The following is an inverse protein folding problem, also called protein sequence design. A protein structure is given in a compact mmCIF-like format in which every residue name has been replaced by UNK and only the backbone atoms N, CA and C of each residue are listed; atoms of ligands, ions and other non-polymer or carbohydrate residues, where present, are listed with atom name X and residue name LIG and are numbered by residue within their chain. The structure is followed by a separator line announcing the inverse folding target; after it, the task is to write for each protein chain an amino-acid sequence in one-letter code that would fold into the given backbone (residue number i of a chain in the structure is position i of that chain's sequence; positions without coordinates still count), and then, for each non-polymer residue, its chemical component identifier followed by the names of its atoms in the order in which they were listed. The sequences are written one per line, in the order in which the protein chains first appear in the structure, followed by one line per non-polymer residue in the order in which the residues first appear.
data_IF_902714142930
#
_entry.id   IF_902714142930
#
_cell.length_a   1.000
_cell.length_b   1.000
_cell.length_c   1.000
_cell.angle_alpha   90.00
_cell.angle_beta   90.00
_cell.angle_gamma   90.00
#
_symmetry.space_group_name_H-M   'P 1'
#
loop_
_entity.id
_entity.type
_entity.pdbx_description
1 polymer ?
#
# COMPACT_ATOMS: atom_id res chain seq x y z
N UNK A 1 -2.46 11.54 6.25
CA UNK A 1 -1.77 10.21 6.53
C UNK A 1 -0.57 10.91 5.70
N UNK A 2 0.69 10.53 6.81
CA UNK A 2 2.07 10.90 6.36
C UNK A 2 2.39 9.04 5.33
N UNK A 3 2.50 9.26 4.14
CA UNK A 3 2.75 7.83 3.36
C UNK A 3 4.04 7.10 4.24
N UNK A 4 4.04 6.77 5.03
CA UNK A 4 5.35 6.07 5.61
C UNK A 4 5.59 4.38 4.80
N UNK A 5 4.49 4.36 3.66
CA UNK A 5 4.86 3.32 3.28
C UNK A 5 6.23 3.72 1.90
N UNK A 6 6.15 4.92 1.42
CA UNK A 6 7.56 4.73 0.76
C UNK A 6 9.03 4.66 1.20
N UNK A 7 8.76 5.59 2.94
CA UNK A 7 10.04 5.17 3.59
C UNK A 7 10.24 3.83 4.49
N UNK A 8 9.56 2.91 4.14
CA UNK A 8 9.58 2.11 4.85
C UNK A 8 10.74 0.73 4.43
N UNK A 9 10.89 0.53 5.59
CA UNK A 9 11.96 -0.35 5.51
C UNK A 9 11.72 -1.81 5.99
N UNK A 10 11.77 -3.19 6.19
CA UNK A 10 11.61 -4.52 6.67
C UNK A 10 12.59 -5.49 7.27
N UNK A 11 12.55 -5.96 8.18
CA UNK A 11 13.97 -6.44 8.62
C UNK A 11 13.04 -8.23 9.05
N UNK A 12 13.12 -9.14 8.17
CA UNK A 12 12.78 -10.60 8.50
C UNK A 12 13.51 -10.81 9.72
N UNK A 13 12.79 -11.33 10.57
CA UNK A 13 13.29 -12.13 11.50
C UNK A 13 13.10 -13.63 11.84
N UNK A 14 12.18 -14.09 11.45
CA UNK A 14 11.69 -15.37 11.80
C UNK A 14 10.94 -15.80 10.41
N UNK A 15 10.63 -16.65 10.42
CA UNK A 15 9.46 -17.24 9.00
C UNK A 15 9.58 -18.67 9.40
N UNK A 16 7.97 -19.29 9.48
CA UNK A 16 7.80 -20.79 9.79
C UNK A 16 6.27 -21.07 9.07
N UNK A 17 6.67 -22.11 8.53
CA UNK A 17 5.22 -22.87 7.78
C UNK A 17 5.01 -23.76 8.86
N UNK A 18 3.59 -23.64 9.78
CA UNK A 18 3.44 -24.70 11.28
C UNK A 18 2.08 -25.31 10.31
N UNK A 19 2.38 -26.56 10.64
CA UNK A 19 0.94 -27.11 10.79
C UNK A 19 0.74 -27.62 12.43
N UNK A 20 -0.48 -27.50 12.50
CA UNK A 20 -0.65 -27.67 14.20
C UNK A 20 -1.25 -28.92 14.31
N UNK A 21 -1.68 -29.57 15.60
CA UNK A 21 -2.61 -30.79 15.81
C UNK A 21 -3.76 -30.69 16.87
N UNK A 22 -4.81 -31.41 16.61
CA UNK A 22 -5.80 -31.96 17.56
C UNK A 22 -5.11 -31.39 19.43
N UNK A 23 -6.11 -29.85 19.78
CA UNK A 23 -5.75 -29.49 20.81
C UNK A 23 -4.27 -28.98 21.18
N UNK A 24 -3.87 -28.41 20.16
CA UNK A 24 -2.64 -27.63 19.99
C UNK A 24 -3.42 -26.31 20.59
N UNK A 25 -2.19 -25.29 21.51
CA UNK A 25 -2.58 -24.51 22.03
C UNK A 25 -1.06 -23.67 21.97
N UNK A 26 -0.69 -22.47 22.01
CA UNK A 26 0.11 -21.42 22.16
C UNK A 26 0.25 -20.05 22.49
N UNK A 27 1.09 -19.72 23.29
CA UNK A 27 1.30 -18.18 23.33
C UNK A 27 2.15 -17.38 23.20
N UNK A 28 2.17 -16.42 22.46
CA UNK A 28 2.73 -15.58 22.16
C UNK A 28 3.22 -13.95 22.46
N UNK A 29 4.29 -13.44 23.01
CA UNK A 29 4.45 -12.13 23.07
C UNK A 29 5.47 -11.47 22.14
N UNK A 30 4.99 -10.39 20.82
CA UNK A 30 5.49 -9.87 20.21
C UNK A 30 6.26 -8.88 21.02
N UNK A 31 7.41 -9.05 21.26
CA UNK A 31 8.55 -8.42 21.99
C UNK A 31 9.44 -7.04 20.51
N UNK A 32 8.64 -5.95 20.07
CA UNK A 32 9.16 -5.30 19.56
C UNK A 32 9.29 -5.46 17.95
N UNK A 33 8.28 -6.24 17.39
CA UNK A 33 8.65 -7.06 16.23
C UNK A 33 6.58 -7.21 15.98
N UNK A 34 6.47 -6.94 14.09
CA UNK A 34 5.47 -7.17 14.00
C UNK A 34 5.31 -8.51 13.68
N UNK A 35 4.14 -9.47 13.58
CA UNK A 35 3.84 -10.53 13.16
C UNK A 35 2.43 -10.57 12.26
N UNK A 36 3.06 -11.22 11.10
CA UNK A 36 2.04 -11.96 10.39
C UNK A 36 1.62 -13.78 10.77
N UNK A 37 0.57 -13.57 10.68
CA UNK A 37 -0.06 -15.32 10.12
C UNK A 37 -1.26 -15.15 9.10
N UNK A 38 -0.41 -16.16 8.22
CA UNK A 38 -1.80 -16.51 6.83
C UNK A 38 -1.95 -17.68 7.41
N UNK A 39 -3.52 -17.78 7.48
CA UNK A 39 -4.24 -19.14 7.58
C UNK A 39 -4.58 -19.63 6.21
N UNK A 40 -4.16 -20.89 6.08
CA UNK A 40 -4.36 -21.60 4.65
C UNK A 40 -5.17 -22.48 5.10
N UNK A 41 -5.76 -23.18 5.69
CA UNK A 41 -6.26 -24.16 6.13
C UNK A 41 -6.35 -24.85 7.54
N UNK A 42 -7.66 -25.12 7.88
CA UNK A 42 -8.04 -25.70 9.17
C UNK A 42 -8.88 -23.80 9.89
N UNK A 43 -9.12 -24.20 11.04
CA UNK A 43 -9.86 -23.45 12.13
C UNK A 43 -9.62 -23.24 13.58
N UNK A 44 -9.57 -22.25 13.99
CA UNK A 44 -8.92 -22.08 14.93
C UNK A 44 -9.49 -20.73 16.36
N UNK A 45 -9.11 -20.73 17.07
CA UNK A 45 -9.28 -19.35 18.35
C UNK A 45 -8.43 -18.62 18.69
N UNK A 46 -7.85 -17.78 17.95
CA UNK A 46 -6.81 -16.51 18.52
C UNK A 46 -7.66 -15.56 19.79
N UNK A 47 -7.03 -15.52 20.73
CA UNK A 47 -7.48 -14.31 21.85
C UNK A 47 -6.02 -13.60 21.88
N UNK A 48 -6.63 -12.24 22.02
CA UNK A 48 -6.42 -10.79 22.76
C UNK A 48 -6.42 -10.44 23.67
N UNK A 49 -7.27 -9.17 23.84
CA UNK A 49 -8.32 -8.36 24.54
C UNK A 49 -10.08 -9.03 24.29
N UNK A 50 -9.71 -9.55 22.80
CA UNK A 50 -11.02 -10.27 22.16
C UNK A 50 -10.96 -11.45 21.63
N UNK A 51 -11.48 -12.39 21.77
CA UNK A 51 -11.62 -13.43 21.23
C UNK A 51 -12.03 -13.48 19.57
N UNK A 52 -11.58 -14.13 18.35
CA UNK A 52 -11.56 -13.90 17.24
C UNK A 52 -11.81 -15.52 16.52
N UNK A 53 -12.58 -15.99 15.99
CA UNK A 53 -12.63 -17.03 15.30
C UNK A 53 -11.34 -16.89 13.92
N UNK A 54 -11.07 -18.14 13.18
CA UNK A 54 -9.73 -17.71 12.55
C UNK A 54 -9.95 -18.83 11.63
N UNK A 55 -9.79 -18.69 10.15
CA UNK A 55 -9.80 -19.63 9.45
C UNK A 55 -9.06 -19.48 8.11
N UNK A 56 -9.29 -20.74 7.23
CA UNK A 56 -8.45 -20.22 6.11
C UNK A 56 -9.36 -19.06 5.24
N UNK A 57 -7.98 -18.47 4.84
CA UNK A 57 -7.60 -17.21 3.87
C UNK A 57 -7.67 -15.90 4.86
N UNK A 58 -7.45 -15.75 5.89
CA UNK A 58 -7.86 -15.10 6.98
C UNK A 58 -6.73 -14.53 7.27
N UNK A 59 -5.59 -13.40 7.20
CA UNK A 59 -4.66 -12.67 7.72
C UNK A 59 -4.87 -11.60 9.06
N UNK A 60 -4.08 -12.05 9.51
CA UNK A 60 -3.77 -11.78 11.11
C UNK A 60 -2.51 -11.13 11.53
N UNK A 61 -2.69 -9.94 11.79
CA UNK A 61 -1.38 -9.00 11.83
C UNK A 61 -1.38 -8.74 13.87
N UNK A 62 -0.30 -9.07 14.20
CA UNK A 62 -0.28 -8.69 15.60
C UNK A 62 1.05 -7.58 15.47
N UNK A 63 0.64 -6.36 16.04
CA UNK A 63 2.02 -5.40 16.51
C UNK A 63 2.44 -5.59 17.05
N UNK A 64 3.63 -5.18 17.65
CA UNK A 64 4.21 -4.88 18.58
C UNK A 64 3.99 -5.19 20.18
N UNK A 65 4.65 -5.72 21.14
CA UNK A 65 3.94 -5.58 22.28
C UNK A 65 2.82 -6.35 22.75
N UNK A 66 1.99 -7.03 21.71
CA UNK A 66 0.88 -7.78 22.20
C UNK A 66 1.14 -9.21 22.18
N UNK A 67 -0.10 -9.60 23.30
CA UNK A 67 0.23 -11.03 23.86
C UNK A 67 -1.14 -11.30 22.86
N UNK A 68 -0.61 -13.17 22.51
CA UNK A 68 -1.75 -13.57 21.58
C UNK A 68 -1.51 -15.14 22.36
N UNK A 69 -3.04 -15.69 22.51
CA UNK A 69 -3.28 -17.21 23.12
C UNK A 69 -3.93 -17.46 21.72
N UNK A 70 -3.53 -18.77 21.46
CA UNK A 70 -4.11 -19.31 20.06
C UNK A 70 -4.38 -21.00 20.45
N UNK A 71 -5.30 -20.94 19.44
CA UNK A 71 -6.07 -22.69 19.88
C UNK A 71 -6.18 -23.16 18.71
N UNK A 72 -5.70 -24.00 18.14
CA UNK A 72 -6.55 -25.13 16.89
C UNK A 72 -7.62 -26.00 17.45
N UNK A 73 -8.64 -25.64 16.25
CA UNK A 73 -9.98 -26.74 16.33
C UNK A 73 -9.07 -28.26 16.84
N UNK A 74 -10.05 -29.07 17.39
CA UNK A 74 -9.93 -30.38 17.53
C UNK A 74 -10.10 -31.59 16.08
N UNK A 75 -10.98 -30.32 15.17
CA UNK A 75 -11.95 -31.40 13.95
C UNK A 75 -11.01 -30.78 12.71
N UNK A 76 -10.68 -29.94 12.80
CA UNK A 76 -9.72 -29.18 11.45
C UNK A 76 -8.46 -28.11 12.13
N UNK A 77 -7.56 -28.61 12.49
CA UNK A 77 -6.52 -28.07 13.36
C UNK A 77 -5.85 -27.20 12.14
N UNK A 78 -5.34 -26.12 12.44
CA UNK A 78 -5.38 -24.36 11.87
C UNK A 78 -3.81 -25.25 11.30
N UNK A 79 -3.21 -24.58 9.57
CA UNK A 79 -2.04 -24.71 8.97
C UNK A 79 -2.08 -23.08 8.79
N UNK A 80 -0.82 -22.35 8.93
CA UNK A 80 -0.44 -21.41 8.67
C UNK A 80 1.02 -20.61 8.53
N UNK A 81 1.15 -20.07 7.53
CA UNK A 81 2.48 -19.69 7.53
C UNK A 81 2.89 -18.34 8.40
N UNK A 82 3.96 -17.97 9.09
CA UNK A 82 4.17 -16.74 10.00
C UNK A 82 5.32 -16.40 9.17
N UNK A 83 5.33 -15.04 9.83
CA UNK A 83 6.11 -13.88 9.53
C UNK A 83 6.50 -13.16 10.31
N UNK A 84 7.61 -12.96 11.20
CA UNK A 84 8.15 -12.15 12.43
C UNK A 84 9.55 -10.89 11.29
N UNK A 85 8.73 -9.82 12.01
CA UNK A 85 9.93 -8.86 10.93
C UNK A 85 9.58 -7.48 12.19
N UNK A 86 10.68 -6.85 11.50
CA UNK A 86 10.76 -5.11 12.44
C UNK A 86 10.20 -4.54 10.68
N UNK A 87 9.84 -2.87 11.27
CA UNK A 87 9.43 -1.88 10.01
C UNK A 87 10.17 -0.88 10.60
N UNK A 88 11.47 -0.18 9.88
CA UNK A 88 11.84 1.24 10.51
C UNK A 88 11.06 2.29 9.14
N UNK A 89 10.76 3.22 9.92
CA UNK A 89 10.76 4.32 8.61
C UNK A 89 11.93 5.61 8.31
N UNK A 90 12.48 5.68 7.20
CA UNK A 90 13.60 6.36 7.01
C UNK A 90 13.45 7.97 6.47
N UNK A 91 13.37 8.97 6.56
CA UNK A 91 13.20 10.13 6.03
C UNK A 91 14.70 11.15 5.98
N UNK A 92 14.63 11.50 4.96
CA UNK A 92 15.59 12.47 4.83
C UNK A 92 15.89 13.77 5.22
N UNK A 93 16.63 14.60 6.30
CA UNK A 93 16.27 15.34 7.06
C UNK A 93 17.12 16.51 6.12
N UNK A 94 17.10 17.60 5.06
CA UNK A 94 17.84 18.39 4.56
C UNK A 94 18.12 19.31 5.89
N UNK A 95 17.67 19.76 6.90
CA UNK A 95 18.69 20.58 7.41
C UNK A 95 19.85 19.98 8.14
N UNK A 96 19.71 19.11 8.49
CA UNK A 96 20.94 18.30 8.99
C UNK A 96 21.88 17.56 8.09
N UNK A 97 21.37 17.34 6.48
CA UNK A 97 21.74 16.66 5.71
C UNK A 97 21.69 14.80 6.32
N UNK A 98 21.14 14.32 6.42
CA UNK A 98 21.40 12.75 7.16
C UNK A 98 19.86 12.07 7.00
N UNK A 99 19.52 10.74 7.34
CA UNK A 99 18.71 9.90 7.20
C UNK A 99 18.95 10.25 8.40
N UNK A 100 17.10 10.04 9.09
CA UNK A 100 16.53 10.02 10.49
C UNK A 100 15.58 8.97 10.66
N UNK A 101 15.90 7.80 11.21
CA UNK A 101 15.39 6.38 10.98
C UNK A 101 14.74 6.05 12.40
N UNK A 102 13.14 5.70 12.24
CA UNK A 102 12.52 5.62 13.49
C UNK A 102 11.92 4.25 13.29
N UNK A 103 11.90 3.48 14.43
CA UNK A 103 10.84 2.24 14.66
C UNK A 103 9.23 2.64 14.20
N UNK A 104 8.53 1.64 12.98
CA UNK A 104 7.21 1.89 12.91
C UNK A 104 6.37 0.89 13.91
N UNK A 105 5.83 1.40 14.88
CA UNK A 105 5.23 0.70 15.94
C UNK A 105 3.64 -0.24 15.72
N UNK A 106 3.41 0.94 14.87
CA UNK A 106 1.89 0.43 14.20
C UNK A 106 1.95 0.40 12.08
N UNK A 107 1.50 -0.60 11.63
CA UNK A 107 1.26 -0.62 10.65
C UNK A 107 0.33 0.12 9.64
N UNK A 108 -0.93 0.43 10.81
CA UNK A 108 -2.13 0.77 10.52
C UNK A 108 -3.18 -0.16 9.90
N UNK A 109 -2.34 -1.66 9.71
CA UNK A 109 -3.83 -2.95 9.40
C UNK A 109 -4.49 -3.30 10.39
N UNK A 110 -5.85 -4.17 10.13
CA UNK A 110 -6.75 -4.56 10.98
C UNK A 110 -5.93 -5.46 11.85
N UNK A 111 -6.45 -5.61 12.60
CA UNK A 111 -5.90 -7.28 13.30
C UNK A 111 -6.00 -8.59 13.07
N UNK A 112 -7.32 -8.65 12.07
CA UNK A 112 -7.99 -9.65 11.40
C UNK A 112 -8.39 -9.31 9.67
N UNK A 113 -8.15 -9.90 8.78
CA UNK A 113 -8.70 -9.70 7.85
C UNK A 113 -8.88 -11.38 6.80
N UNK A 114 -10.21 -11.12 6.40
CA UNK A 114 -10.74 -12.14 5.35
C UNK A 114 -10.29 -12.00 4.07
N UNK A 115 -9.83 -12.79 3.32
CA UNK A 115 -8.99 -12.72 2.02
C UNK A 115 -9.83 -13.74 1.00
N UNK A 116 -10.78 -13.54 -0.15
CA UNK A 116 -10.90 -14.52 -0.38
C UNK A 116 -10.70 -14.74 -2.04
N UNK A 117 -11.08 -15.49 -3.42
CA UNK A 117 -10.81 -15.50 -4.58
C UNK A 117 -9.31 -15.11 -5.48
N UNK A 118 -9.59 -14.93 -6.45
CA UNK A 118 -7.93 -14.38 -6.17
C UNK A 118 -6.96 -13.70 -5.44
N UNK A 119 -7.66 -12.97 -4.66
CA UNK A 119 -6.72 -12.27 -3.34
C UNK A 119 -5.95 -12.90 -2.68
N UNK A 120 -7.15 -14.06 -2.01
CA UNK A 120 -6.84 -15.45 -1.07
C UNK A 120 -5.57 -16.29 -1.85
N UNK A 121 -5.74 -16.66 -3.08
CA UNK A 121 -4.58 -17.08 -4.07
C UNK A 121 -3.53 -16.29 -3.61
N UNK A 122 -3.28 -15.04 -4.46
CA UNK A 122 -2.19 -14.06 -4.36
C UNK A 122 -1.64 -14.37 -2.93
N UNK A 123 -2.27 -13.97 -1.54
CA UNK A 123 -1.46 -13.93 -0.64
C UNK A 123 -0.72 -15.40 -0.31
N UNK A 124 -1.44 -16.80 -0.40
CA UNK A 124 -0.94 -17.74 -0.47
C UNK A 124 0.19 -18.01 -1.39
N UNK A 125 0.45 -17.71 -2.37
CA UNK A 125 1.56 -17.46 -3.14
C UNK A 125 2.66 -17.14 -2.44
N UNK A 126 1.93 -15.65 -2.25
CA UNK A 126 3.15 -14.69 -1.77
C UNK A 126 4.11 -15.58 -0.61
N UNK A 127 3.33 -15.48 -0.24
CA UNK A 127 3.81 -16.58 1.89
C UNK A 127 4.47 -17.90 1.65
N UNK A 128 3.74 -18.73 0.38
CA UNK A 128 4.59 -19.59 0.20
C UNK A 128 6.15 -19.31 -0.46
N UNK A 129 6.23 -18.18 -1.05
CA UNK A 129 7.64 -18.06 -2.04
C UNK A 129 8.22 -17.38 -0.95
N UNK A 130 7.92 -16.73 -0.15
CA UNK A 130 8.47 -15.96 0.80
C UNK A 130 9.10 -16.85 2.25
N UNK A 131 8.10 -17.85 2.56
CA UNK A 131 8.63 -19.10 3.26
C UNK A 131 9.95 -20.12 2.65
N UNK A 132 9.53 -20.36 1.29
CA UNK A 132 10.78 -21.22 0.66
C UNK A 132 11.80 -20.28 0.02
N UNK A 133 11.90 -19.43 0.05
CA UNK A 133 12.97 -18.20 -0.46
C UNK A 133 13.97 -17.93 1.02
N UNK A 134 13.47 -18.53 2.56
CA UNK A 134 13.84 -18.22 3.44
C UNK A 134 14.89 -18.79 4.01
N UNK A 135 16.29 -18.71 3.32
CA UNK A 135 17.67 -18.94 3.61
C UNK A 135 18.46 -17.76 3.99
N UNK A 136 18.69 -17.46 5.45
CA UNK A 136 19.72 -16.56 5.74
C UNK A 136 20.96 -16.84 4.87
N UNK A 137 21.51 -18.19 5.09
CA UNK A 137 22.94 -18.58 4.79
C UNK A 137 23.00 -18.38 3.43
N UNK A 138 22.17 -18.05 2.47
CA UNK A 138 22.49 -18.13 1.07
C UNK A 138 22.13 -16.60 0.51
N UNK A 139 23.24 -16.58 -0.41
CA UNK A 139 23.65 -15.19 -0.92
C UNK A 139 22.07 -14.48 -1.61
N UNK A 140 21.59 -13.73 -1.45
CA UNK A 140 20.55 -13.01 -2.15
C UNK A 140 19.00 -13.93 -1.48
N UNK A 141 19.16 -15.03 -0.70
CA UNK A 141 18.28 -15.27 -0.09
C UNK A 141 16.97 -14.76 0.89
N UNK A 142 17.90 -13.84 1.73
CA UNK A 142 17.15 -12.73 2.46
C UNK A 142 16.37 -11.78 1.91
N UNK A 143 17.00 -11.33 0.52
CA UNK A 143 16.57 -10.28 -0.43
C UNK A 143 14.77 -10.37 -1.28
N UNK A 144 15.02 -12.13 -1.38
CA UNK A 144 14.08 -12.72 -2.29
C UNK A 144 12.97 -12.60 -0.93
N UNK A 145 12.78 -13.02 0.27
CA UNK A 145 12.00 -13.32 1.05
C UNK A 145 11.68 -11.21 1.48
N UNK A 146 12.92 -10.56 1.30
CA UNK A 146 12.29 -8.77 1.88
C UNK A 146 11.43 -8.28 0.61
N UNK A 147 11.60 -8.91 -0.49
CA UNK A 147 10.58 -8.23 -1.86
C UNK A 147 9.19 -9.11 -1.33
N UNK A 148 9.11 -10.26 -0.95
CA UNK A 148 7.93 -11.18 -0.92
C UNK A 148 7.08 -10.26 0.13
N UNK A 149 7.93 -10.35 1.49
CA UNK A 149 6.75 -9.47 2.37
C UNK A 149 6.69 -8.07 2.34
N UNK A 150 7.71 -7.10 1.37
CA UNK A 150 7.16 -5.81 1.21
C UNK A 150 5.77 -6.20 -0.04
N UNK A 151 5.58 -7.32 -1.01
CA UNK A 151 4.23 -7.49 -1.66
C UNK A 151 3.06 -7.65 -1.01
N UNK A 152 3.72 -8.44 0.20
CA UNK A 152 2.52 -9.12 1.12
C UNK A 152 1.92 -7.42 1.90
N UNK A 153 3.22 -6.15 2.40
CA UNK A 153 2.31 -5.33 2.89
C UNK A 153 2.00 -4.63 1.79
N UNK A 154 2.42 -4.28 0.55
CA UNK A 154 1.24 -3.38 0.20
C UNK A 154 0.13 -4.34 -0.49
N UNK A 155 -0.07 -5.00 -0.72
CA UNK A 155 -1.63 -6.03 -0.78
C UNK A 155 -2.09 -6.12 0.55
N UNK A 156 -1.91 -6.08 1.19
CA UNK A 156 -2.47 -5.96 2.79
C UNK A 156 -3.09 -4.40 2.89
N UNK A 157 -2.23 -3.98 2.98
CA UNK A 157 -2.71 -1.78 2.69
C UNK A 157 -3.41 -1.45 1.40
N UNK A 158 -3.57 -2.56 0.36
CA UNK A 158 -4.51 -1.89 -0.63
C UNK A 158 -6.13 -1.76 -0.36
N UNK A 159 -6.62 -0.62 0.08
CA UNK A 159 -8.03 -0.77 0.19
C UNK A 159 -8.59 -1.98 -0.37
N UNK A 160 -9.30 -2.70 0.02
CA UNK A 160 -10.30 -3.90 -0.87
C UNK A 160 -11.15 -2.33 -1.74
N UNK A 161 -10.56 -3.04 -3.11
CA UNK A 161 -11.71 -2.38 -3.97
C UNK A 161 -13.14 -2.88 -3.48
N UNK A 162 -13.99 -2.23 -3.18
CA UNK A 162 -15.02 -2.15 -2.16
C UNK A 162 -16.34 -3.35 -2.71
N UNK A 163 -16.13 -4.54 -2.60
CA UNK A 163 -16.77 -5.48 -3.16
C UNK A 163 -17.77 -6.08 -1.59
N UNK A 164 -17.10 -5.57 -0.59
CA UNK A 164 -18.23 -5.81 0.65
C UNK A 164 -18.07 -4.43 1.60
N UNK A 165 -18.61 -3.51 1.07
CA UNK A 165 -19.26 -2.39 1.26
C UNK A 165 -20.84 -2.20 1.25
N UNK A 166 -21.58 -2.43 1.56
CA UNK A 166 -22.79 -2.26 1.54
C UNK A 166 -23.47 -0.90 0.79
N UNK A 167 -22.46 0.36 1.06
CA UNK A 167 -22.39 1.57 0.39
C UNK A 167 -22.29 1.31 -0.92
N UNK A 168 -23.21 1.49 -1.93
CA UNK A 168 -22.96 1.60 -3.15
C UNK A 168 -22.13 3.14 -3.48
N UNK A 169 -22.42 3.93 -2.66
CA UNK A 169 -21.29 5.15 -3.54
C UNK A 169 -20.16 4.84 -2.43
N UNK A 170 -19.81 4.53 -1.75
CA UNK A 170 -18.08 4.10 -1.20
C UNK A 170 -17.49 3.38 -2.48
N UNK A 171 -18.32 1.99 -2.73
CA UNK A 171 -17.75 1.46 -4.39
C UNK A 171 -17.55 2.07 -5.05
N UNK A 172 -18.23 3.31 -5.50
CA UNK A 172 -17.58 4.10 -6.93
C UNK A 172 -16.77 5.18 -6.72
N UNK A 173 -16.63 5.54 -5.65
CA UNK A 173 -15.93 6.63 -5.21
C UNK A 173 -14.30 5.92 -5.08
N UNK A 174 -14.05 4.68 -4.80
CA UNK A 174 -12.72 3.63 -4.83
C UNK A 174 -12.91 3.67 -6.15
N UNK A 175 -13.64 3.09 -7.33
CA UNK A 175 -13.71 2.36 -8.73
C UNK A 175 -13.25 3.70 -9.23
N UNK A 176 -13.50 5.10 -9.15
CA UNK A 176 -13.36 6.27 -9.76
C UNK A 176 -12.07 6.66 -9.28
N UNK A 177 -11.85 6.59 -7.66
CA UNK A 177 -10.52 7.12 -7.57
C UNK A 177 -8.83 5.67 -8.32
N UNK A 178 -9.20 5.10 -8.46
CA UNK A 178 -8.76 3.74 -9.23
C UNK A 178 -8.19 4.38 -10.46
N UNK A 179 -9.77 4.60 -11.19
CA UNK A 179 -9.46 4.57 -12.65
C UNK A 179 -9.00 6.08 -12.58
N UNK A 180 -9.00 7.17 -12.28
CA UNK A 180 -7.87 8.76 -11.97
C UNK A 180 -6.66 8.50 -11.50
N UNK A 181 -6.02 7.24 -11.08
CA UNK A 181 -4.75 6.89 -10.73
C UNK A 181 -4.39 6.28 -11.83
N UNK A 182 -4.79 5.18 -12.52
CA UNK A 182 -4.15 4.67 -13.65
C UNK A 182 -4.83 4.95 -15.12
N UNK A 183 -5.74 5.94 -15.34
CA UNK A 183 -5.51 6.31 -16.25
C UNK A 183 -5.46 7.78 -16.29
N UNK A 184 -4.96 8.70 -15.34
CA UNK A 184 -4.96 10.18 -15.23
C UNK A 184 -4.04 10.99 -16.99
N UNK A 185 -3.57 9.97 -17.67
CA UNK A 185 -2.95 10.22 -18.77
C UNK A 185 -3.84 10.30 -19.99
N UNK A 186 -5.30 9.84 -19.83
CA UNK A 186 -6.32 9.99 -20.60
C UNK A 186 -7.38 11.19 -20.41
N UNK A 187 -7.85 11.40 -21.49
CA UNK A 187 -8.81 12.79 -21.31
C UNK A 187 -9.98 12.10 -20.30
N UNK A 188 -10.24 12.30 -19.02
CA UNK A 188 -10.64 12.19 -17.91
C UNK A 188 -11.82 13.05 -17.91
N UNK A 189 -12.87 12.90 -17.68
CA UNK A 189 -14.31 13.91 -17.52
C UNK A 189 -14.80 13.22 -16.15
N UNK A 190 -14.82 13.97 -14.86
CA UNK A 190 -14.98 13.59 -13.52
C UNK A 190 -16.61 13.06 -13.66
N UNK A 191 -17.27 14.24 -14.47
CA UNK A 191 -18.67 14.08 -14.14
C UNK A 191 -19.14 12.96 -14.86
N UNK A 192 -18.55 12.59 -15.97
CA UNK A 192 -18.92 11.36 -17.00
C UNK A 192 -18.57 9.75 -15.40
N UNK A 193 -17.45 9.88 -14.97
CA UNK A 193 -17.00 8.83 -14.25
C UNK A 193 -18.42 8.68 -13.48
N UNK A 194 -18.71 9.66 -12.54
CA UNK A 194 -19.84 9.77 -11.72
C UNK A 194 -21.27 9.10 -12.66
N UNK A 195 -21.85 9.52 -13.52
CA UNK A 195 -22.90 9.12 -14.06
C UNK A 195 -22.63 7.61 -13.81
N UNK A 196 -21.89 7.23 -15.13
CA UNK A 196 -21.24 5.63 -15.19
C UNK A 196 -21.03 4.52 -14.02
N UNK A 197 -20.88 5.43 -13.09
CA UNK A 197 -20.70 4.41 -11.85
C UNK A 197 -22.40 4.52 -10.27
N UNK A 198 -23.01 5.21 -11.17
CA UNK A 198 -24.05 5.44 -10.84
C UNK A 198 -24.29 6.44 -9.27
N UNK A 199 -23.18 7.34 -9.10
CA UNK A 199 -23.03 8.24 -8.03
C UNK A 199 -23.09 9.40 -8.47
N UNK A 200 -23.62 10.58 -7.54
CA UNK A 200 -24.58 11.85 -7.93
C UNK A 200 -23.02 12.48 -8.06
N UNK A 201 -22.41 13.49 -9.00
CA UNK A 201 -21.18 14.72 -8.97
C UNK A 201 -21.06 15.44 -7.57
N UNK A 202 -22.42 15.72 -6.88
CA UNK A 202 -21.96 16.63 -5.58
C UNK A 202 -21.51 15.30 -4.16
N UNK A 203 -22.16 13.83 -4.64
CA UNK A 203 -21.66 13.26 -3.42
C UNK A 203 -20.36 12.47 -3.72
N UNK A 204 -20.31 12.17 -4.83
CA UNK A 204 -18.29 12.20 -5.33
C UNK A 204 -17.58 12.99 -4.64
N UNK A 205 -17.88 14.59 -5.17
CA UNK A 205 -17.77 15.37 -4.41
C UNK A 205 -16.85 15.43 -3.19
N UNK A 206 -17.83 15.18 -2.48
CA UNK A 206 -18.16 15.32 -0.93
C UNK A 206 -17.34 14.21 -0.22
N UNK A 207 -17.83 13.02 -0.81
CA UNK A 207 -16.72 11.93 -0.33
C UNK A 207 -15.13 11.83 -1.00
N UNK A 208 -14.62 12.66 -2.06
CA UNK A 208 -13.28 13.02 -1.72
C UNK A 208 -12.58 13.87 -1.43
N UNK A 209 -13.70 14.51 -1.18
CA UNK A 209 -13.23 16.02 -0.16
C UNK A 209 -13.05 15.57 1.66
N UNK A 210 -14.00 14.89 1.87
CA UNK A 210 -13.92 13.88 3.26
C UNK A 210 -12.32 13.04 3.69
N UNK A 211 -12.33 12.02 2.50
CA UNK A 211 -11.67 10.77 2.25
C UNK A 211 -10.31 11.99 2.08
N UNK A 212 -9.48 12.37 0.87
CA UNK A 212 -8.63 13.03 0.28
C UNK A 212 -7.97 14.41 0.84
N UNK A 213 -9.27 15.25 1.47
CA UNK A 213 -9.12 16.43 1.61
C UNK A 213 -9.00 17.27 0.13
N UNK A 214 -9.50 16.72 -0.79
CA UNK A 214 -9.46 17.16 -2.66
C UNK A 214 -10.70 17.44 -2.64
N UNK A 215 -10.94 18.17 -4.29
CA UNK A 215 -12.27 17.48 -5.02
C UNK A 215 -11.21 16.49 -5.76
N UNK A 216 -12.56 15.81 -6.91
CA UNK A 216 -11.82 14.63 -7.57
C UNK A 216 -11.16 15.24 -8.97
N UNK A 217 -11.93 16.46 -9.30
CA UNK A 217 -10.67 17.12 -10.32
C UNK A 217 -9.10 17.82 -9.70
N UNK A 218 -9.44 18.56 -8.35
CA UNK A 218 -8.03 18.72 -7.48
C UNK A 218 -7.09 17.26 -7.55
N UNK A 219 -7.69 16.31 -7.47
CA UNK A 219 -7.35 15.34 -7.09
C UNK A 219 -6.21 14.53 -8.15
N UNK A 220 -7.32 14.73 -9.82
CA UNK A 220 -6.83 14.26 -11.03
C UNK A 220 -5.51 14.95 -11.51
N UNK A 221 -5.91 16.50 -11.07
CA UNK A 221 -4.52 17.65 -11.17
C UNK A 221 -2.94 17.64 -10.27
N UNK A 222 -3.28 16.89 -9.37
CA UNK A 222 -2.48 16.38 -8.40
C UNK A 222 -1.58 15.47 -8.93
N UNK A 223 -2.26 14.00 -9.46
CA UNK A 223 -1.81 13.18 -10.06
C UNK A 223 -0.61 13.50 -11.14
N UNK A 224 -1.27 14.31 -12.04
CA UNK A 224 -0.77 14.70 -13.39
C UNK A 224 0.43 15.36 -13.06
N UNK A 225 0.62 16.24 -11.85
CA UNK A 225 1.63 17.52 -11.85
C UNK A 225 2.43 16.33 -11.14
N UNK A 226 2.29 15.88 -10.05
CA UNK A 226 3.18 14.82 -9.42
C UNK A 226 3.92 13.80 -10.53
N UNK A 227 3.32 13.96 -11.61
CA UNK A 227 3.92 12.62 -13.22
C UNK A 227 4.76 14.17 -13.74
N UNK A 228 4.46 15.04 -14.14
CA UNK A 228 4.80 15.84 -14.58
C UNK A 228 6.25 16.40 -14.01
N UNK A 229 6.46 16.82 -12.57
CA UNK A 229 7.25 16.97 -11.81
C UNK A 229 9.03 15.71 -12.26
N UNK A 230 8.17 14.31 -12.14
CA UNK A 230 8.95 13.35 -12.62
C UNK A 230 9.35 13.84 -13.73
N UNK A 231 8.82 13.51 -15.02
CA UNK A 231 9.49 13.79 -16.36
C UNK A 231 10.60 14.51 -16.30
N UNK A 232 9.71 15.57 -15.86
CA UNK A 232 11.20 17.15 -15.88
C UNK A 232 12.28 16.79 -15.95
N UNK A 233 11.98 15.95 -14.20
CA UNK A 233 13.44 16.17 -13.37
C UNK A 233 14.11 15.17 -14.00
N UNK A 234 13.93 14.16 -15.07
CA UNK A 234 14.40 13.14 -14.58
C UNK A 234 14.47 12.32 -16.07
N UNK A 235 13.88 13.07 -17.57
CA UNK A 235 14.08 13.00 -19.22
C UNK A 235 14.19 14.36 -19.50
N UNK A 236 14.94 14.09 -20.52
CA UNK A 236 15.33 15.27 -21.65
C UNK A 236 14.02 15.42 -22.52
N UNK A 237 12.39 14.76 -22.18
CA UNK A 237 11.84 14.35 -23.29
C UNK A 237 11.14 16.21 -24.00
N UNK A 238 10.56 16.54 -25.11
CA UNK A 238 10.13 17.86 -24.96
C UNK A 238 8.96 18.26 -24.29
N UNK A 239 8.85 19.32 -23.83
CA UNK A 239 7.80 19.43 -23.20
C UNK A 239 6.17 19.37 -23.54
N UNK A 240 5.92 19.75 -24.81
CA UNK A 240 4.90 18.79 -25.96
C UNK A 240 4.90 16.70 -25.42
N UNK A 241 5.69 16.62 -25.43
CA UNK A 241 5.50 15.35 -25.26
C UNK A 241 5.32 14.82 -23.64
N UNK A 242 5.83 15.35 -22.33
CA UNK A 242 5.53 15.92 -21.29
C UNK A 242 4.39 15.98 -21.02
N UNK A 243 3.22 17.00 -21.59
CA UNK A 243 2.15 17.46 -21.35
C UNK A 243 1.36 16.34 -22.04
N UNK A 244 1.55 16.13 -23.32
CA UNK A 244 0.72 14.90 -23.89
C UNK A 244 0.80 13.58 -22.69
N UNK A 245 1.65 13.10 -22.17
CA UNK A 245 1.77 11.80 -20.84
C UNK A 245 1.18 12.12 -19.82
N UNK A 246 1.28 13.30 -19.58
CA UNK A 246 0.13 14.38 -18.27
C UNK A 246 -1.58 14.06 -18.38
N UNK A 247 -1.83 13.88 -20.05
CA UNK A 247 -2.96 13.97 -20.47
C UNK A 247 -3.90 14.89 -20.48
N UNK A 248 -2.32 16.37 -20.75
CA UNK A 248 -3.06 17.71 -21.55
C UNK A 248 -3.18 17.14 -23.03
N UNK A 249 -4.02 18.10 -23.72
CA UNK A 249 -4.44 18.30 -24.88
C UNK A 249 -3.74 19.01 -25.87
N UNK A 250 -2.71 19.76 -24.87
CA UNK A 250 -1.77 20.71 -25.61
C UNK A 250 -0.62 21.69 -24.65
N UNK A 251 0.37 21.34 -24.82
CA UNK A 251 1.38 22.35 -24.54
C UNK A 251 1.04 23.73 -23.26
N UNK A 252 0.15 24.15 -23.95
CA UNK A 252 -0.33 26.04 -23.71
C UNK A 252 -1.15 25.72 -22.67
N UNK A 253 -1.89 24.59 -22.18
CA UNK A 253 -2.98 24.28 -20.97
C UNK A 253 -2.45 23.40 -20.19
N UNK A 254 -1.11 22.49 -20.20
CA UNK A 254 -0.23 21.81 -20.00
C UNK A 254 0.39 23.14 -18.70
N UNK A 255 1.18 23.68 -19.77
CA UNK A 255 1.83 24.76 -19.27
C UNK A 255 1.64 25.80 -17.94
N UNK A 256 0.50 26.14 -18.23
CA UNK A 256 -0.44 27.27 -17.16
C UNK A 256 -0.61 26.56 -16.54
N UNK A 257 -1.33 25.35 -16.51
CA UNK A 257 -1.44 24.18 -15.27
C UNK A 257 -0.41 24.12 -14.28
N UNK A 258 0.83 23.48 -15.04
CA UNK A 258 2.06 24.04 -14.36
C UNK A 258 2.13 24.93 -13.83
N UNK A 259 2.37 25.90 -13.97
CA UNK A 259 2.97 27.19 -13.67
C UNK A 259 1.92 27.64 -12.56
N UNK A 260 0.59 27.20 -12.72
CA UNK A 260 -0.17 28.17 -11.48
C UNK A 260 0.21 26.70 -10.26
N UNK A 261 0.81 25.67 -10.56
CA UNK A 261 0.61 24.81 -9.15
C UNK A 261 2.14 24.70 -8.84
N UNK A 262 2.93 24.63 -9.65
CA UNK A 262 4.68 24.66 -8.85
C UNK A 262 5.17 27.00 -8.71
N UNK A 263 4.75 27.78 -9.36
CA UNK A 263 4.90 29.24 -9.32
C UNK A 263 5.79 29.58 -10.39
N UNK A 264 6.15 28.53 -11.57
CA UNK A 264 7.46 28.39 -12.91
C UNK A 264 6.71 27.54 -13.76
N UNK A 265 7.42 27.67 -15.04
CA UNK A 265 6.96 27.47 -16.32
C UNK A 265 7.73 25.58 -16.27
N UNK A 266 7.45 24.72 -16.82
CA UNK A 266 7.95 23.50 -16.80
C UNK A 266 9.14 23.93 -17.45
N UNK A 267 9.86 24.19 -18.42
CA UNK A 267 11.21 24.96 -18.84
C UNK A 267 11.89 25.52 -17.65
N UNK A 268 10.92 25.87 -17.17
CA UNK A 268 12.38 27.09 -15.98
C UNK A 268 12.22 26.21 -14.91
N UNK A 269 11.23 24.95 -14.36
CA UNK A 269 11.73 24.21 -13.57
C UNK A 269 12.70 22.68 -14.04
N UNK A 270 12.73 22.87 -15.49
CA UNK A 270 13.72 21.26 -16.08
C UNK A 270 15.06 22.40 -15.76
N UNK A 271 15.12 23.57 -16.40
CA UNK A 271 16.54 24.46 -15.89
C UNK A 271 16.64 24.29 -14.71
N UNK A 272 16.24 24.57 -13.72
CA UNK A 272 16.56 24.47 -12.16
C UNK A 272 16.86 23.33 -11.74
N UNK A 273 16.63 22.29 -12.05
CA UNK A 273 17.00 20.65 -11.64
C UNK A 273 17.86 20.54 -12.09
N UNK A 274 18.18 20.66 -14.06
CA UNK A 274 19.72 20.65 -14.31
C UNK A 274 20.79 20.89 -13.31
N UNK A 275 20.95 22.23 -13.24
CA UNK A 275 21.34 23.35 -12.51
C UNK A 275 21.39 23.04 -10.84
N UNK A 276 20.75 22.33 -9.86
CA UNK A 276 20.59 21.48 -9.18
C UNK A 276 21.90 19.80 -8.95
N UNK A 277 21.62 19.28 -10.16
CA UNK A 277 22.61 17.68 -10.43
C UNK A 277 24.13 18.11 -11.15
N UNK A 278 24.40 19.40 -11.60
CA UNK A 278 25.57 19.72 -11.79
C UNK A 278 26.39 20.49 -10.85
N UNK A 279 25.77 20.63 -9.44
CA UNK A 279 26.61 21.30 -8.28
C UNK A 279 26.93 20.13 -7.42
N UNK A 280 26.22 18.92 -7.23
CA UNK A 280 26.40 17.74 -6.71
C UNK A 280 27.55 17.01 -7.11
#
# INVERSE_FOLDING_TARGET
MTNYLNGMTVHLLWLANKITFKGWQDIRQTKGNHTFYWVYGGEGIFRTDQTHLVGKGMLVYMPPGQELHMQSSNDDPLVMMIARFECIVSRYSEPERTWITEPLERLGLPYLRLYEGERAMKFNRLFEELVRNWVPTREGGALLSKSRLLEILELAHREDPVEQSDDPALRAFQQIKTILEEQFHTPLQVYELAIKHSVSPSYLRKMFKIRLGLSPKAYLEKIRNDHAIRCLSYSDAPVRIVAMSCGYGDEFQFSKAFKKTNGCTPTAFRARQTARLQTT
#
